data_IF_556476484457
#
_entry.id   IF_556476484457
#
_cell.length_a   1.000
_cell.length_b   1.000
_cell.length_c   1.000
_cell.angle_alpha   90.00
_cell.angle_beta   90.00
_cell.angle_gamma   90.00
#
_symmetry.space_group_name_H-M   'P 1'
#
loop_
_entity.id
_entity.type
_entity.pdbx_description
1 polymer ?
#
# COMPACT_ATOMS: atom_id res chain seq x y z
N UNK A 1 -16.34 -40.72 56.24
CA UNK A 1 -17.89 -40.03 55.60
C UNK A 1 -17.13 -39.29 54.65
N UNK A 2 -17.58 -39.80 53.52
CA UNK A 2 -18.30 -39.75 52.64
C UNK A 2 -19.17 -38.17 51.32
N UNK A 3 -18.91 -38.67 50.27
CA UNK A 3 -18.98 -39.61 49.50
C UNK A 3 -18.73 -39.17 48.30
N UNK A 4 -19.14 -40.15 47.11
CA UNK A 4 -18.84 -40.48 45.94
C UNK A 4 -20.37 -39.99 45.23
N UNK A 5 -20.50 -39.13 43.94
CA UNK A 5 -21.81 -39.39 43.56
C UNK A 5 -21.23 -39.17 42.01
N UNK A 6 -21.47 -40.41 41.26
CA UNK A 6 -21.16 -40.57 39.75
C UNK A 6 -22.38 -40.40 39.08
N UNK A 7 -22.66 -39.47 37.80
CA UNK A 7 -23.58 -39.98 37.22
C UNK A 7 -23.23 -40.61 35.70
N UNK A 8 -23.77 -41.86 35.23
CA UNK A 8 -23.56 -42.35 34.20
C UNK A 8 -24.31 -42.26 33.07
N UNK A 9 -24.27 -42.48 31.92
CA UNK A 9 -24.48 -42.66 30.43
C UNK A 9 -25.90 -41.82 29.92
N UNK A 10 -25.84 -41.65 28.67
CA UNK A 10 -25.89 -42.21 27.63
C UNK A 10 -25.57 -42.07 26.26
N UNK A 11 -24.99 -42.48 25.38
CA UNK A 11 -24.41 -42.62 24.05
C UNK A 11 -25.93 -43.11 22.96
N UNK A 12 -26.01 -42.19 22.38
CA UNK A 12 -27.11 -42.49 21.38
C UNK A 12 -26.42 -42.28 19.84
N UNK A 13 -26.29 -43.12 18.94
CA UNK A 13 -25.55 -43.10 17.63
C UNK A 13 -26.80 -42.53 16.71
N UNK A 14 -26.06 -41.49 15.96
CA UNK A 14 -27.00 -40.94 14.73
C UNK A 14 -25.69 -41.46 13.64
N UNK A 15 -26.96 -42.55 12.65
CA UNK A 15 -26.43 -43.13 11.17
C UNK A 15 -25.86 -42.20 10.59
N UNK A 16 -25.04 -42.43 9.55
CA UNK A 16 -24.56 -41.90 8.01
C UNK A 16 -26.03 -42.49 7.15
N UNK A 17 -26.51 -41.76 6.30
CA UNK A 17 -27.63 -42.28 5.44
C UNK A 17 -26.95 -41.28 3.86
N UNK A 18 -26.51 -42.11 3.39
CA UNK A 18 -26.22 -42.23 1.63
C UNK A 18 -27.32 -42.19 0.89
N UNK A 19 -26.93 -41.14 0.24
CA UNK A 19 -28.02 -41.17 -1.15
C UNK A 19 -27.23 -40.14 -2.34
N UNK A 20 -26.84 -40.95 -3.16
CA UNK A 20 -25.79 -40.01 -4.88
C UNK A 20 -27.12 -39.06 -5.34
N UNK A 21 -27.11 -38.43 -5.99
CA UNK A 21 -27.40 -37.97 -7.57
C UNK A 21 -26.55 -37.21 -8.39
N UNK A 22 -26.08 -38.03 -9.65
CA UNK A 22 -25.05 -37.85 -10.55
C UNK A 22 -25.82 -36.76 -11.14
N UNK A 23 -24.76 -36.00 -12.06
CA UNK A 23 -24.75 -34.74 -12.65
C UNK A 23 -23.49 -34.38 -13.96
N UNK A 24 -23.38 -35.66 -14.51
CA UNK A 24 -22.21 -35.83 -15.85
C UNK A 24 -22.50 -34.19 -16.94
N UNK A 25 -22.50 -33.05 -16.97
CA UNK A 25 -22.22 -32.49 -18.22
C UNK A 25 -21.59 -33.25 -19.13
N UNK A 26 -21.60 -33.47 -20.58
CA UNK A 26 -20.62 -33.72 -21.58
C UNK A 26 -20.76 -32.38 -22.35
N UNK A 27 -19.33 -31.88 -22.95
CA UNK A 27 -18.99 -30.98 -23.47
C UNK A 27 -18.82 -31.55 -24.90
N UNK A 28 -19.27 -31.80 -25.73
CA UNK A 28 -19.02 -32.40 -26.93
C UNK A 28 -18.11 -31.27 -28.27
N UNK A 29 -16.82 -31.75 -28.11
CA UNK A 29 -16.13 -31.54 -29.60
C UNK A 29 -16.57 -31.94 -30.60
N UNK A 30 -16.16 -30.71 -31.53
CA UNK A 30 -16.74 -31.53 -32.93
C UNK A 30 -16.06 -30.62 -33.79
N UNK A 31 -15.65 -31.24 -34.68
CA UNK A 31 -14.90 -31.06 -36.34
C UNK A 31 -14.34 -29.77 -36.33
N UNK A 32 -13.33 -30.39 -36.91
CA UNK A 32 -12.67 -29.46 -38.54
C UNK A 32 -13.28 -29.21 -39.90
N UNK A 33 -13.21 -28.60 -40.20
CA UNK A 33 -13.26 -28.56 -42.13
C UNK A 33 -11.67 -27.75 -42.54
N UNK A 34 -11.50 -28.19 -43.47
CA UNK A 34 -10.50 -27.95 -44.56
C UNK A 34 -10.85 -27.42 -45.60
N UNK A 35 -9.44 -26.71 -45.78
CA UNK A 35 -8.74 -26.47 -47.42
C UNK A 35 -10.14 -26.10 -48.27
N UNK A 36 -9.68 -25.26 -48.84
CA UNK A 36 -10.07 -24.51 -50.57
C UNK A 36 -9.64 -23.47 -51.06
N UNK A 37 -8.75 -23.69 -51.41
CA UNK A 37 -7.72 -22.65 -52.76
C UNK A 37 -8.09 -22.73 -53.84
N UNK A 38 -9.53 -21.73 -54.63
CA UNK A 38 -9.47 -21.59 -55.91
C UNK A 38 -9.02 -20.51 -56.46
N UNK A 39 -8.02 -20.78 -57.84
CA UNK A 39 -7.28 -20.21 -58.63
C UNK A 39 -8.86 -19.42 -59.61
N UNK A 40 -8.49 -17.72 -59.46
CA UNK A 40 -9.27 -17.16 -61.07
C UNK A 40 -7.95 -16.84 -61.57
N UNK A 41 -8.04 -16.68 -62.82
CA UNK A 41 -7.29 -16.55 -64.31
C UNK A 41 -7.89 -14.79 -64.59
N UNK A 42 -6.87 -14.44 -65.18
CA UNK A 42 -6.81 -13.06 -65.37
C UNK A 42 -7.41 -12.66 -66.63
N UNK A 43 -7.55 -11.05 -66.79
CA UNK A 43 -7.83 -10.67 -67.87
C UNK A 43 -6.64 -9.21 -67.41
N UNK A 44 -5.76 -9.52 -68.85
CA UNK A 44 -4.55 -7.99 -68.90
C UNK A 44 -5.52 -6.96 -69.42
N UNK A 45 -5.22 -5.75 -68.56
CA UNK A 45 -5.52 -4.83 -69.08
C UNK A 45 -3.98 -3.96 -69.44
N UNK A 46 -3.78 -3.29 -70.54
CA UNK A 46 -2.18 -2.42 -70.79
C UNK A 46 -2.37 -1.19 -70.32
N UNK A 47 -1.74 -0.71 -69.42
CA UNK A 47 -1.40 0.59 -69.13
C UNK A 47 0.17 1.25 -69.23
N UNK A 48 0.58 2.18 -69.72
CA UNK A 48 1.36 2.89 -70.28
C UNK A 48 2.56 2.98 -69.20
N UNK A 49 3.86 3.22 -69.58
CA UNK A 49 4.68 3.31 -69.25
C UNK A 49 4.92 4.88 -68.55
N UNK A 50 4.54 5.55 -67.22
CA UNK A 50 5.28 6.60 -67.14
C UNK A 50 5.65 6.35 -65.46
N UNK A 51 6.70 7.33 -64.86
CA UNK A 51 6.85 7.79 -63.35
C UNK A 51 7.10 6.54 -62.57
N UNK A 52 8.42 5.59 -62.05
CA UNK A 52 8.49 5.30 -61.47
C UNK A 52 9.25 5.81 -59.77
N UNK A 53 8.28 7.07 -59.28
CA UNK A 53 8.27 7.95 -58.58
C UNK A 53 6.93 8.04 -57.18
N UNK A 54 6.19 7.48 -57.17
CA UNK A 54 5.08 7.78 -56.64
C UNK A 54 4.83 5.92 -55.57
N UNK A 55 5.19 5.06 -56.09
CA UNK A 55 5.31 3.55 -55.18
C UNK A 55 6.55 3.73 -54.01
N UNK A 56 6.75 4.24 -53.52
CA UNK A 56 7.72 4.55 -52.39
C UNK A 56 7.54 5.59 -51.45
N UNK A 57 6.62 5.90 -51.71
CA UNK A 57 5.88 7.12 -50.62
C UNK A 57 4.75 5.84 -50.10
N UNK A 58 4.13 5.08 -50.93
CA UNK A 58 2.92 4.29 -50.50
C UNK A 58 3.65 2.86 -49.15
N UNK A 59 4.39 2.30 -49.67
CA UNK A 59 5.22 1.55 -48.57
C UNK A 59 5.87 1.88 -47.61
N UNK A 60 6.63 3.32 -47.70
CA UNK A 60 6.82 4.11 -46.41
C UNK A 60 5.54 4.22 -45.31
N UNK A 61 4.59 4.96 -45.86
CA UNK A 61 3.38 5.38 -45.10
C UNK A 61 3.01 4.16 -44.66
N UNK A 62 2.75 2.72 -45.07
CA UNK A 62 2.30 1.70 -44.41
C UNK A 62 3.26 0.55 -43.67
N UNK A 63 4.31 0.81 -43.60
CA UNK A 63 5.61 0.86 -42.75
C UNK A 63 5.69 1.65 -41.44
N UNK A 64 5.42 3.15 -41.75
CA UNK A 64 5.28 4.20 -40.55
C UNK A 64 3.55 4.43 -39.73
N UNK A 65 2.50 3.47 -40.84
CA UNK A 65 1.30 3.34 -40.25
C UNK A 65 0.95 2.19 -39.29
N UNK A 66 1.77 0.69 -39.41
CA UNK A 66 1.81 -0.14 -38.80
C UNK A 66 2.76 -0.21 -37.15
N UNK A 67 3.43 0.99 -37.16
CA UNK A 67 4.85 1.17 -36.18
C UNK A 67 4.27 2.21 -35.10
N UNK A 68 3.39 2.76 -35.33
CA UNK A 68 2.71 4.16 -34.57
C UNK A 68 1.10 3.16 -33.81
N UNK A 69 0.48 1.78 -33.76
CA UNK A 69 -0.47 1.43 -33.68
C UNK A 69 0.16 0.35 -32.42
N UNK A 70 1.07 -0.31 -32.50
CA UNK A 70 1.84 -1.45 -31.82
C UNK A 70 2.82 -1.08 -30.59
N UNK A 71 2.47 -0.33 -29.91
CA UNK A 71 3.00 0.03 -28.76
C UNK A 71 1.57 0.24 -28.11
N UNK A 72 0.73 -0.77 -27.59
CA UNK A 72 -0.23 -0.63 -26.19
C UNK A 72 1.49 -0.31 -25.47
N UNK A 73 1.60 0.52 -25.11
CA UNK A 73 1.98 1.27 -23.70
C UNK A 73 0.79 0.47 -22.72
N UNK A 74 0.95 -0.68 -22.43
CA UNK A 74 0.30 -1.16 -21.03
C UNK A 74 0.03 0.09 -20.58
N UNK A 75 -1.47 0.27 -20.17
CA UNK A 75 -1.82 2.14 -19.45
C UNK A 75 -0.87 1.40 -18.31
N UNK A 76 0.22 1.82 -17.83
CA UNK A 76 0.92 1.64 -16.62
C UNK A 76 0.26 2.41 -15.25
N UNK A 77 -0.96 2.08 -14.93
CA UNK A 77 -1.86 2.51 -13.70
C UNK A 77 -1.00 3.42 -13.25
N UNK A 78 -1.62 4.44 -12.93
CA UNK A 78 -1.15 5.73 -12.71
C UNK A 78 -0.83 4.87 -10.79
N UNK A 79 0.17 5.60 -10.47
CA UNK A 79 1.20 5.36 -8.71
C UNK A 79 -0.47 5.53 -8.15
N UNK A 80 -0.73 4.49 -7.39
CA UNK A 80 -1.50 4.51 -6.27
C UNK A 80 -1.17 4.60 -5.40
N UNK A 81 -1.73 5.55 -3.86
CA UNK A 81 -1.35 5.74 -2.48
C UNK A 81 -0.97 4.48 -1.95
N UNK A 82 0.21 4.55 -0.89
CA UNK A 82 0.64 3.30 0.21
C UNK A 82 1.72 2.11 -0.67
N UNK A 83 2.52 1.49 -0.05
CA UNK A 83 3.07 0.26 0.49
C UNK A 83 2.59 -1.23 -0.28
N UNK A 84 3.15 -1.73 -0.85
CA UNK A 84 2.59 -3.31 -1.24
C UNK A 84 3.99 -4.10 -0.33
N UNK A 85 3.27 -4.40 0.69
CA UNK A 85 3.33 -5.26 1.92
C UNK A 85 3.59 -6.45 1.38
N UNK A 86 4.37 -7.18 1.07
CA UNK A 86 4.65 -9.12 0.80
C UNK A 86 5.30 -9.08 1.57
N UNK A 87 4.46 -10.29 2.43
CA UNK A 87 4.34 -11.31 3.39
C UNK A 87 4.59 -12.45 3.13
N UNK A 88 5.92 -12.92 3.72
CA UNK A 88 6.39 -14.25 3.44
C UNK A 88 6.48 -14.86 5.04
N UNK A 89 6.11 -16.31 4.64
CA UNK A 89 6.43 -17.22 5.78
C UNK A 89 7.32 -17.81 5.95
N UNK A 90 8.13 -18.93 7.12
CA UNK A 90 9.27 -20.01 7.71
C UNK A 90 8.07 -21.06 6.40
N UNK A 91 9.29 -22.13 5.16
CA UNK A 91 8.27 -22.92 5.31
C UNK A 91 7.47 -24.50 6.57
N UNK A 92 8.00 -24.11 7.49
CA UNK A 92 7.35 -25.25 8.09
C UNK A 92 6.50 -25.09 9.20
N UNK A 93 5.88 -23.97 9.78
CA UNK A 93 4.26 -23.80 10.09
C UNK A 93 3.91 -22.65 9.66
N UNK A 94 2.71 -22.41 9.45
CA UNK A 94 1.62 -21.32 9.34
C UNK A 94 0.30 -21.90 9.53
N UNK A 95 -0.37 -21.59 10.42
CA UNK A 95 -2.10 -21.20 10.39
C UNK A 95 -2.02 -19.95 10.70
N UNK A 96 -1.71 -18.74 11.55
CA UNK A 96 -1.48 -17.54 11.59
C UNK A 96 -1.31 -17.54 13.72
N UNK A 97 -1.34 -18.73 14.05
CA UNK A 97 -1.05 -18.60 15.33
C UNK A 97 -0.28 -20.30 16.08
N UNK A 98 1.13 -19.33 16.16
CA UNK A 98 2.07 -20.50 16.94
C UNK A 98 1.20 -21.23 17.98
N UNK A 99 0.80 -22.62 18.55
CA UNK A 99 0.34 -23.13 19.84
C UNK A 99 1.22 -22.80 20.45
N UNK A 100 0.64 -21.96 21.69
CA UNK A 100 1.56 -21.77 22.94
C UNK A 100 2.00 -23.44 23.12
N UNK A 101 1.85 -24.32 23.02
CA UNK A 101 2.25 -25.70 23.52
C UNK A 101 3.55 -26.21 22.06
N UNK A 102 3.70 -25.40 20.82
CA UNK A 102 4.90 -26.06 20.08
C UNK A 102 5.87 -25.02 20.52
N UNK A 103 7.16 -25.85 20.87
CA UNK A 103 8.26 -25.32 21.36
C UNK A 103 8.61 -24.11 20.01
N UNK A 104 9.11 -23.22 20.39
CA UNK A 104 9.81 -21.92 19.71
C UNK A 104 10.94 -22.79 18.43
N UNK A 105 11.06 -22.65 17.06
CA UNK A 105 12.19 -22.95 16.61
C UNK A 105 13.69 -23.42 16.81
N UNK A 106 14.10 -24.09 17.54
CA UNK A 106 15.58 -23.29 17.78
C UNK A 106 16.79 -23.10 16.53
N UNK A 107 15.63 -22.59 15.73
CA UNK A 107 16.62 -22.24 14.59
C UNK A 107 16.75 -20.54 14.57
N UNK A 108 17.92 -20.18 14.05
CA UNK A 108 18.19 -18.72 13.71
C UNK A 108 16.75 -17.92 13.12
N UNK A 109 16.20 -16.87 13.09
CA UNK A 109 15.03 -16.33 12.41
C UNK A 109 15.85 -16.33 10.97
N UNK A 110 16.91 -15.34 11.22
CA UNK A 110 17.50 -14.95 9.96
C UNK A 110 17.42 -16.03 8.69
N UNK A 111 17.73 -17.43 9.15
CA UNK A 111 17.86 -18.53 8.22
C UNK A 111 16.70 -18.75 6.99
N UNK A 112 15.44 -17.81 7.39
CA UNK A 112 13.93 -18.06 7.01
C UNK A 112 13.75 -16.79 6.43
N UNK A 113 13.93 -15.62 6.33
CA UNK A 113 13.59 -14.84 5.82
C UNK A 113 13.21 -14.47 4.75
N UNK A 114 12.31 -14.44 3.97
CA UNK A 114 11.83 -13.94 2.70
C UNK A 114 12.07 -15.04 1.71
N UNK A 115 11.71 -16.54 2.53
CA UNK A 115 11.81 -18.30 2.13
C UNK A 115 10.09 -18.50 0.85
N UNK A 116 9.41 -18.18 1.72
CA UNK A 116 8.00 -18.68 1.00
C UNK A 116 6.90 -17.38 1.40
N UNK A 117 6.76 -16.65 -0.43
CA UNK A 117 5.80 -16.06 -0.57
C UNK A 117 4.15 -16.30 -0.01
N UNK A 118 3.63 -15.51 0.97
CA UNK A 118 2.41 -15.95 1.03
C UNK A 118 1.27 -14.97 0.62
N UNK A 119 1.25 -13.59 0.53
CA UNK A 119 0.13 -12.63 0.26
C UNK A 119 0.82 -11.09 0.50
N UNK A 120 0.35 -10.75 -0.63
CA UNK A 120 0.50 -8.80 -0.33
C UNK A 120 -0.89 -8.09 0.04
N UNK A 121 -0.49 -7.13 0.82
CA UNK A 121 -1.33 -6.03 1.08
C UNK A 121 -0.67 -4.33 0.82
N UNK A 122 -1.65 -3.91 0.72
CA UNK A 122 -1.54 -2.15 0.33
C UNK A 122 -1.25 -1.95 1.44
N UNK A 123 -0.18 -1.38 1.98
CA UNK A 123 -0.35 -0.12 3.39
C UNK A 123 -0.19 1.06 2.99
N UNK A 124 -0.69 1.76 3.82
CA UNK A 124 -0.54 3.58 3.40
C UNK A 124 0.79 3.80 3.84
N UNK A 125 1.19 3.30 5.59
CA UNK A 125 2.74 3.06 6.37
C UNK A 125 2.93 1.92 6.76
N UNK A 126 4.49 1.98 6.97
CA UNK A 126 5.13 1.20 7.94
C UNK A 126 4.90 2.01 9.24
N UNK A 127 4.05 1.66 9.87
CA UNK A 127 4.03 1.94 11.22
C UNK A 127 2.67 0.71 11.59
N UNK A 128 3.52 -0.84 12.20
CA UNK A 128 3.06 -1.67 12.83
C UNK A 128 3.40 -2.08 14.70
N UNK A 129 2.30 -2.56 15.38
CA UNK A 129 2.88 -3.86 16.51
C UNK A 129 2.69 -4.87 16.42
N UNK A 130 3.10 -6.17 15.94
CA UNK A 130 3.25 -7.48 15.79
C UNK A 130 2.65 -8.19 17.44
N UNK A 131 1.44 -8.44 17.39
CA UNK A 131 1.40 -8.39 19.26
C UNK A 131 1.43 -9.80 19.30
N UNK A 132 1.90 -10.82 18.64
CA UNK A 132 1.41 -12.22 18.10
C UNK A 132 2.73 -12.85 17.64
N UNK A 133 3.72 -14.07 18.82
CA UNK A 133 4.53 -14.74 18.50
C UNK A 133 4.45 -15.62 17.20
N UNK A 134 5.07 -14.96 16.29
CA UNK A 134 5.37 -15.29 14.83
C UNK A 134 6.53 -15.11 14.15
N UNK A 135 6.88 -16.22 13.41
CA UNK A 135 7.96 -15.96 12.86
C UNK A 135 7.74 -15.67 11.10
N UNK A 136 7.76 -14.88 10.70
CA UNK A 136 7.75 -13.78 9.36
C UNK A 136 8.60 -12.87 9.08
N UNK A 137 8.34 -12.58 7.49
CA UNK A 137 9.28 -11.53 7.00
C UNK A 137 8.17 -10.69 5.98
N UNK A 138 8.37 -9.40 6.21
CA UNK A 138 7.78 -8.92 4.98
C UNK A 138 8.40 -7.37 4.47
N UNK A 139 8.43 -7.31 3.64
CA UNK A 139 8.88 -6.59 2.32
C UNK A 139 8.05 -5.45 1.90
N UNK A 140 8.19 -4.14 2.33
CA UNK A 140 7.33 -3.00 1.50
C UNK A 140 8.35 -2.57 0.73
N UNK A 141 7.31 -2.47 -0.76
CA UNK A 141 7.78 -1.70 -1.99
C UNK A 141 6.90 -0.61 -2.36
N UNK A 142 7.76 0.10 -3.43
CA UNK A 142 7.12 1.57 -4.01
C UNK A 142 7.70 1.89 -4.10
N UNK A 143 7.46 3.84 -4.15
CA UNK A 143 7.75 4.63 -4.55
C UNK A 143 7.30 6.03 -3.20
N UNK A 144 8.62 6.60 -2.44
CA UNK A 144 8.92 7.54 -2.08
C UNK A 144 8.83 9.03 -2.49
N UNK A 145 7.96 9.77 -2.51
CA UNK A 145 8.26 11.34 -3.07
C UNK A 145 8.48 12.54 -2.01
N UNK A 146 9.63 12.53 -2.34
CA UNK A 146 10.52 14.08 -1.70
C UNK A 146 10.39 15.17 -2.09
N UNK A 147 9.29 15.17 -3.48
CA UNK A 147 8.57 16.19 -4.18
C UNK A 147 7.41 16.95 -3.42
N UNK A 148 6.63 16.04 -3.01
CA UNK A 148 5.73 16.17 -2.22
C UNK A 148 5.73 17.50 -1.35
N UNK A 149 4.49 18.38 -1.11
CA UNK A 149 4.73 19.48 -0.43
C UNK A 149 5.26 18.91 1.48
N UNK A 150 6.22 19.69 1.85
CA UNK A 150 6.63 19.44 2.87
C UNK A 150 5.09 19.56 4.38
N UNK A 151 5.53 18.61 4.94
CA UNK A 151 3.82 19.03 5.73
C UNK A 151 3.78 20.58 6.58
N UNK A 152 3.19 21.00 5.86
CA UNK A 152 2.72 22.43 7.00
C UNK A 152 2.56 22.54 8.33
N UNK A 153 3.28 22.99 9.20
CA UNK A 153 2.96 23.55 10.71
C UNK A 153 2.06 24.49 10.54
N UNK A 154 1.30 23.74 11.60
CA UNK A 154 -0.04 25.10 11.90
C UNK A 154 -0.17 25.20 13.40
N UNK A 155 -0.52 25.75 13.97
CA UNK A 155 -0.83 25.84 15.73
C UNK A 155 -2.01 25.72 15.84
N UNK A 156 -3.32 25.75 14.71
CA UNK A 156 -4.30 25.28 15.16
C UNK A 156 -5.16 24.82 14.06
N UNK A 157 -6.11 23.61 14.34
CA UNK A 157 -6.56 23.02 12.76
C UNK A 157 -8.13 22.02 13.02
N UNK A 158 -8.91 22.88 12.80
CA UNK A 158 -10.01 22.85 12.83
C UNK A 158 -10.94 22.34 11.47
N UNK A 159 -11.90 21.30 11.44
CA UNK A 159 -12.28 20.70 10.46
C UNK A 159 -14.05 19.89 10.71
N UNK A 160 -15.05 20.02 9.79
CA UNK A 160 -15.65 19.47 9.68
C UNK A 160 -15.32 19.10 8.09
N UNK A 161 -15.70 17.72 7.84
CA UNK A 161 -15.13 17.26 6.18
C UNK A 161 -16.11 15.70 6.06
N UNK A 162 -17.04 16.15 5.35
CA UNK A 162 -17.60 14.40 4.52
C UNK A 162 -16.35 13.75 3.84
N UNK A 163 -16.80 12.13 4.37
CA UNK A 163 -16.32 11.25 3.58
C UNK A 163 -16.96 10.38 3.34
N UNK A 164 -16.49 9.30 1.93
CA UNK A 164 -16.97 8.28 2.17
C UNK A 164 -16.03 7.38 1.20
N UNK A 165 -15.83 6.51 2.50
CA UNK A 165 -14.39 5.47 2.23
C UNK A 165 -15.11 4.52 1.46
N UNK A 166 -16.12 4.14 1.73
CA UNK A 166 -16.97 3.03 0.74
C UNK A 166 -17.04 3.11 -0.30
N UNK A 167 -16.83 4.27 -1.34
CA UNK A 167 -17.70 4.04 -3.08
C UNK A 167 -16.36 4.22 -3.56
N UNK A 168 -14.93 3.76 -3.28
CA UNK A 168 -14.21 3.81 -4.05
C UNK A 168 -12.71 3.18 -3.28
N UNK A 169 -12.11 2.37 -3.87
CA UNK A 169 -10.66 1.80 -3.10
C UNK A 169 -9.62 2.67 -3.36
N UNK A 170 -9.60 4.20 -4.16
CA UNK A 170 -9.39 5.16 -3.88
C UNK A 170 -9.62 6.31 -2.74
N UNK A 171 -10.92 5.93 -2.17
CA UNK A 171 -10.95 7.26 -0.84
C UNK A 171 -10.08 6.15 0.36
N UNK A 172 -8.99 6.94 0.67
CA UNK A 172 -8.69 7.15 1.76
C UNK A 172 -9.28 7.62 3.33
N UNK A 173 -9.30 6.31 4.32
CA UNK A 173 -9.49 6.44 5.31
C UNK A 173 -8.47 5.91 6.20
N UNK A 174 -7.82 6.89 7.22
CA UNK A 174 -7.04 6.51 8.50
C UNK A 174 -7.35 7.45 9.78
N UNK A 175 -7.76 6.45 10.56
CA UNK A 175 -7.66 7.53 11.87
C UNK A 175 -7.17 6.85 13.38
N UNK A 176 -5.60 7.60 13.36
CA UNK A 176 -4.92 6.39 14.40
C UNK A 176 -5.42 7.41 15.49
N UNK A 177 -5.97 6.60 16.28
CA UNK A 177 -6.48 6.84 17.79
C UNK A 177 -5.05 6.71 19.16
N UNK A 178 -5.34 7.57 19.93
CA UNK A 178 -4.27 7.92 20.66
C UNK A 178 -3.34 6.64 21.37
N UNK A 179 -4.00 5.68 21.93
CA UNK A 179 -3.27 4.69 22.26
C UNK A 179 -3.07 3.71 20.83
N UNK A 180 -2.94 4.32 19.75
CA UNK A 180 -2.33 3.57 18.19
C UNK A 180 -3.33 2.95 17.46
N UNK A 181 -4.15 3.13 18.05
CA UNK A 181 -5.33 1.72 17.24
C UNK A 181 -5.20 2.56 15.74
N UNK A 182 -6.04 1.50 14.63
CA UNK A 182 -6.38 2.34 13.60
C UNK A 182 -7.35 1.74 13.02
N UNK A 183 -8.91 3.12 13.28
CA UNK A 183 -9.82 2.76 11.77
C UNK A 183 -9.48 3.37 10.75
N UNK A 184 -9.92 2.42 10.01
CA UNK A 184 -9.44 2.15 8.64
C UNK A 184 -10.59 2.67 7.85
N UNK A 185 -10.98 2.58 6.44
CA UNK A 185 -12.14 2.26 5.59
C UNK A 185 -12.51 1.10 5.73
N UNK A 186 -12.16 0.03 6.37
CA UNK A 186 -12.75 -1.62 6.65
C UNK A 186 -13.27 -1.20 8.26
N UNK A 187 -12.92 -0.40 9.39
CA UNK A 187 -13.72 -0.21 10.08
C UNK A 187 -15.11 0.72 9.90
N UNK A 188 -15.22 1.25 8.69
CA UNK A 188 -16.63 2.43 8.29
C UNK A 188 -17.71 1.36 7.49
N UNK A 189 -17.97 0.24 8.47
CA UNK A 189 -19.29 -0.66 8.24
C UNK A 189 -20.66 -0.29 8.61
N UNK A 190 -21.63 -0.22 7.63
CA UNK A 190 -23.20 -0.27 8.76
C UNK A 190 -22.93 -0.87 9.70
N UNK A 191 -23.52 -0.42 11.03
CA UNK A 191 -23.30 -0.78 12.26
C UNK A 191 -22.57 -0.54 13.07
N UNK A 192 -21.70 0.20 12.80
CA UNK A 192 -20.19 1.21 13.29
C UNK A 192 -20.31 2.49 13.46
N UNK A 193 -20.99 2.89 15.28
CA UNK A 193 -21.17 3.69 15.70
C UNK A 193 -20.71 4.86 15.55
N UNK A 194 -19.39 4.58 15.30
CA UNK A 194 -18.38 5.79 15.25
C UNK A 194 -17.11 5.78 15.88
N UNK A 195 -16.30 7.23 16.18
CA UNK A 195 -15.83 7.01 17.10
C UNK A 195 -15.59 8.53 17.23
N UNK A 196 -15.46 8.98 19.11
CA UNK A 196 -15.24 10.11 19.75
C UNK A 196 -14.21 10.00 21.01
N UNK A 197 -13.37 10.47 20.15
CA UNK A 197 -11.77 10.52 21.20
C UNK A 197 -10.76 11.69 20.90
N UNK A 198 -9.87 11.04 21.55
CA UNK A 198 -8.18 11.62 21.23
C UNK A 198 -8.07 10.72 19.87
N UNK A 199 -7.05 11.56 18.84
CA UNK A 199 -6.56 11.19 17.61
C UNK A 199 -4.87 11.50 18.01
N UNK A 200 -4.14 10.93 17.32
CA UNK A 200 -2.91 11.61 16.93
C UNK A 200 -2.51 11.55 15.31
N UNK A 201 -3.29 11.36 14.16
CA UNK A 201 -3.12 11.54 12.85
C UNK A 201 -4.85 11.25 12.61
N UNK A 202 -5.10 11.85 11.33
CA UNK A 202 -6.16 11.68 10.46
C UNK A 202 -6.04 11.61 9.55
N UNK A 203 -6.32 10.74 8.40
CA UNK A 203 -6.06 10.38 7.16
C UNK A 203 -7.50 10.67 6.51
N UNK A 204 -8.15 11.52 5.47
CA UNK A 204 -8.91 11.79 4.53
C UNK A 204 -8.92 12.05 3.22
N UNK A 205 -9.93 11.53 2.40
CA UNK A 205 -10.15 11.77 1.21
C UNK A 205 -11.75 12.69 0.73
N UNK A 206 -11.45 14.17 0.96
CA UNK A 206 -12.99 14.66 1.47
C UNK A 206 -13.92 13.96 0.51
N UNK A 207 -15.18 14.15 0.45
CA UNK A 207 -16.42 13.78 -0.60
C UNK A 207 -17.27 15.16 -0.74
N UNK A 208 -17.13 15.57 -1.58
CA UNK A 208 -17.91 16.40 -2.16
C UNK A 208 -17.97 18.02 -2.32
N UNK A 209 -18.16 18.89 -1.95
CA UNK A 209 -17.35 20.47 -3.29
C UNK A 209 -17.29 21.37 -2.02
N UNK A 210 -16.14 22.07 -2.26
CA UNK A 210 -16.00 22.87 -0.73
C UNK A 210 -17.19 24.08 0.05
N UNK A 211 -18.24 23.76 -0.15
CA UNK A 211 -19.71 24.02 0.29
C UNK A 211 -19.81 23.07 1.30
N UNK A 212 -19.69 22.07 1.10
CA UNK A 212 -19.80 20.78 2.54
C UNK A 212 -18.82 20.59 3.32
N UNK A 213 -17.83 20.30 2.97
CA UNK A 213 -16.48 20.51 4.10
C UNK A 213 -15.98 21.95 4.19
N UNK A 214 -15.51 22.18 5.58
CA UNK A 214 -14.81 23.15 6.27
C UNK A 214 -13.78 22.74 6.86
N UNK A 215 -12.31 23.19 6.43
CA UNK A 215 -11.08 23.06 7.31
C UNK A 215 -10.65 24.39 7.53
N UNK A 216 -10.99 24.89 8.86
CA UNK A 216 -9.72 25.88 8.94
C UNK A 216 -8.50 25.94 10.02
N UNK A 217 -7.23 26.66 9.25
CA UNK A 217 -5.92 26.77 9.51
C UNK A 217 -5.76 28.17 10.17
N UNK A 218 -5.33 27.81 11.52
CA UNK A 218 -4.71 29.13 12.06
C UNK A 218 -5.76 30.68 11.98
N UNK A 219 -7.41 30.01 12.29
CA UNK A 219 -8.21 30.57 12.13
C UNK A 219 -8.55 31.11 10.96
N UNK A 220 -8.20 31.10 9.66
CA UNK A 220 -8.16 30.96 8.37
C UNK A 220 -9.12 29.79 7.47
N UNK A 221 -9.88 30.03 6.57
CA UNK A 221 -10.46 29.07 5.39
C UNK A 221 -9.30 28.62 4.75
N UNK A 222 -9.58 26.86 4.93
CA UNK A 222 -8.09 26.30 4.09
C UNK A 222 -8.74 25.23 2.92
N UNK A 223 -9.50 25.69 1.40
CA UNK A 223 -9.49 24.82 0.34
C UNK A 223 -9.23 23.41 0.31
N UNK A 224 -10.13 22.76 0.71
CA UNK A 224 -10.16 21.00 0.32
C UNK A 224 -10.37 20.84 -1.21
N UNK A 225 -9.57 20.34 -1.98
CA UNK A 225 -10.03 20.17 -3.02
C UNK A 225 -10.78 18.35 -3.06
N UNK A 226 -11.65 18.22 -3.67
CA UNK A 226 -12.12 16.77 -4.26
C UNK A 226 -11.48 16.30 -4.49
N UNK A 227 -11.28 15.30 -3.82
CA UNK A 227 -10.45 13.90 -4.39
C UNK A 227 -8.71 14.13 -3.89
N UNK A 228 -8.69 14.55 -3.32
CA UNK A 228 -6.61 14.57 -2.41
C UNK A 228 -7.16 14.35 -1.64
N UNK A 229 -5.97 13.71 -0.83
CA UNK A 229 -5.67 13.16 0.27
C UNK A 229 -5.37 13.99 0.94
N UNK A 230 -5.76 14.01 2.58
CA UNK A 230 -4.69 15.13 3.00
C UNK A 230 -4.84 14.44 4.32
N UNK A 231 -3.79 14.90 5.12
CA UNK A 231 -3.23 14.57 6.32
C UNK A 231 -3.25 15.19 7.53
N UNK A 232 -3.61 14.80 8.54
CA UNK A 232 -3.59 16.07 9.95
C UNK A 232 -2.67 15.06 11.22
N UNK A 233 -1.37 15.71 11.39
CA UNK A 233 -1.19 15.39 12.19
C UNK A 233 -0.78 15.58 13.91
N UNK A 234 -0.83 15.73 14.85
CA UNK A 234 -0.81 16.05 16.42
C UNK A 234 -0.86 15.11 17.49
N UNK A 235 0.15 15.76 18.20
CA UNK A 235 0.18 15.02 19.38
C UNK A 235 -1.02 14.87 20.51
N UNK A 236 -2.35 15.90 20.36
CA UNK A 236 -3.35 15.71 20.39
C UNK A 236 -4.23 16.17 19.78
N UNK A 237 -5.05 15.65 19.14
CA UNK A 237 -6.73 15.75 18.51
C UNK A 237 -7.40 15.26 18.90
N UNK A 238 -9.11 16.28 19.02
CA UNK A 238 -9.86 15.98 19.20
C UNK A 238 -10.63 15.18 17.89
N UNK A 239 -11.44 14.13 18.17
CA UNK A 239 -12.05 13.76 16.95
C UNK A 239 -13.64 13.25 17.42
N UNK A 240 -14.28 13.55 15.97
CA UNK A 240 -15.46 12.52 16.21
C UNK A 240 -16.10 12.38 14.60
N UNK A 241 -16.28 11.00 14.61
CA UNK A 241 -16.16 10.21 13.40
C UNK A 241 -17.59 9.62 13.98
N UNK A 242 -18.95 10.63 12.88
CA UNK A 242 -20.00 9.94 12.90
C UNK A 242 -20.95 9.60 11.48
N UNK A 243 -21.51 8.92 11.38
CA UNK A 243 -22.52 8.53 10.55
C UNK A 243 -23.78 9.21 10.01
N UNK A 244 -23.58 10.86 9.07
CA UNK A 244 -24.80 11.58 9.44
C UNK A 244 -26.07 10.97 8.51
N UNK A 245 -26.06 9.87 7.67
CA UNK A 245 -27.02 9.79 6.49
C UNK A 245 -27.74 8.59 6.80
N UNK A 246 -27.70 7.51 7.65
CA UNK A 246 -28.13 6.46 7.83
C UNK A 246 -27.41 4.87 6.49
N UNK A 247 -26.60 5.01 5.49
CA UNK A 247 -26.23 4.50 4.69
C UNK A 247 -24.77 4.37 4.90
N UNK A 248 -24.24 3.68 3.77
CA UNK A 248 -22.81 2.90 4.22
C UNK A 248 -21.95 4.35 3.83
N UNK A 249 -22.31 5.61 3.00
CA UNK A 249 -21.37 6.69 2.65
C UNK A 249 -21.07 7.84 2.88
N UNK A 250 -21.97 8.05 3.97
CA UNK A 250 -22.30 9.38 4.38
C UNK A 250 -21.74 9.41 6.04
N UNK A 251 -20.25 9.76 5.78
CA UNK A 251 -19.88 9.83 7.19
C UNK A 251 -18.88 11.35 7.48
N UNK A 252 -19.10 11.50 8.71
CA UNK A 252 -18.33 13.24 8.71
C UNK A 252 -17.29 12.96 9.86
N UNK A 253 -16.11 13.41 9.69
CA UNK A 253 -15.23 13.95 10.75
C UNK A 253 -15.28 15.36 10.99
N UNK A 254 -15.18 15.35 12.25
CA UNK A 254 -14.92 16.32 13.07
C UNK A 254 -13.94 16.28 13.62
N UNK A 255 -12.80 17.75 13.30
CA UNK A 255 -11.46 17.43 14.21
C UNK A 255 -10.90 18.90 14.78
N UNK A 256 -10.01 18.66 15.71
CA UNK A 256 -9.77 20.22 16.47
C UNK A 256 -8.34 19.16 16.82
N UNK A 257 -7.38 20.07 16.74
CA UNK A 257 -6.21 20.15 16.89
C UNK A 257 -5.33 21.25 17.04
N UNK A 258 -4.35 21.20 17.94
CA UNK A 258 -3.23 22.29 18.83
C UNK A 258 -2.18 21.60 18.10
N UNK A 259 -0.68 22.39 17.53
CA UNK A 259 0.43 22.61 17.06
C UNK A 259 0.39 21.05 16.43
N UNK A 260 -0.25 21.38 15.07
CA UNK A 260 -0.49 20.38 14.14
C UNK A 260 -0.01 20.30 12.76
N UNK A 261 0.62 19.36 12.12
CA UNK A 261 1.18 19.58 10.60
C UNK A 261 -0.05 18.79 9.67
N UNK A 262 -0.01 19.73 8.83
CA UNK A 262 -1.02 19.44 7.42
C UNK A 262 -0.56 19.07 6.56
N UNK A 263 -0.31 17.55 5.50
CA UNK A 263 -0.02 17.28 4.51
C UNK A 263 -1.16 17.56 3.19
N UNK A 264 -0.71 17.26 1.87
CA UNK A 264 -1.67 16.53 0.83
C UNK A 264 -0.96 15.87 0.08
N UNK A 265 -1.50 14.70 -0.56
CA UNK A 265 -1.13 13.94 -2.11
C UNK A 265 -1.09 14.60 -2.82
N UNK A 266 0.58 14.59 -3.42
CA UNK A 266 -0.08 14.88 -4.99
C UNK A 266 -1.17 14.55 -5.93
N UNK A 267 -0.94 15.03 -7.09
CA UNK A 267 -1.78 14.02 -8.18
C UNK A 267 -1.18 12.80 -8.66
N UNK A 268 -1.85 11.86 -8.51
CA UNK A 268 -1.07 10.68 -9.40
C UNK A 268 -0.55 10.85 -10.73
N UNK A 269 -1.12 11.58 -11.48
CA UNK A 269 -0.50 11.98 -12.52
C UNK A 269 0.66 12.88 -12.25
N UNK A 270 1.12 13.55 -11.74
CA UNK A 270 1.92 14.15 -11.19
C UNK A 270 3.20 13.34 -10.87
N UNK A 271 3.02 12.47 -10.20
CA UNK A 271 4.03 11.12 -9.61
C UNK A 271 4.02 10.07 -10.61
N UNK A 272 3.04 10.19 -11.52
CA UNK A 272 3.91 9.15 -12.37
C UNK A 272 4.40 9.72 -13.62
N UNK A 273 4.44 10.67 -13.82
CA UNK A 273 4.78 12.02 -14.57
C UNK A 273 6.26 11.59 -14.54
N UNK A 274 6.84 12.19 -13.06
CA UNK A 274 8.26 11.71 -12.16
C UNK A 274 8.54 10.74 -12.23
N UNK A 275 7.47 9.43 -12.25
CA UNK A 275 8.20 7.90 -12.26
C UNK A 275 8.66 8.15 -13.26
N UNK A 276 7.82 7.97 -14.67
CA UNK A 276 8.17 8.05 -15.78
C UNK A 276 10.04 8.23 -16.35
N UNK A 277 9.82 9.71 -15.75
CA UNK A 277 11.08 10.24 -15.43
C UNK A 277 12.22 9.94 -15.34
N UNK A 278 12.17 9.13 -14.25
CA UNK A 278 13.32 8.34 -13.80
C UNK A 278 13.47 7.06 -14.50
N UNK A 279 12.75 6.89 -15.21
CA UNK A 279 13.02 5.48 -16.44
C UNK A 279 13.73 6.27 -17.97
N UNK A 280 13.65 7.51 -17.56
CA UNK A 280 13.54 7.91 -19.15
C UNK A 280 14.74 9.47 -18.59
N UNK A 281 16.07 9.59 -19.04
CA UNK A 281 17.06 10.47 -18.49
C UNK A 281 16.60 11.69 -19.41
N UNK A 282 15.83 12.23 -18.45
CA UNK A 282 15.73 13.72 -18.87
C UNK A 282 16.25 14.89 -17.44
N UNK A 283 17.65 15.64 -17.80
CA UNK A 283 18.41 16.35 -16.72
C UNK A 283 17.88 17.55 -16.53
N UNK A 284 16.98 18.17 -16.34
CA UNK A 284 16.24 19.30 -15.56
C UNK A 284 17.02 18.91 -14.01
N UNK A 285 17.68 20.02 -13.69
CA UNK A 285 18.03 19.98 -12.29
C UNK A 285 16.96 20.18 -11.29
N UNK A 286 16.28 18.49 -10.75
CA UNK A 286 14.96 19.17 -9.78
C UNK A 286 16.05 19.63 -8.58
N UNK A 287 15.27 19.83 -7.76
CA UNK A 287 16.02 20.70 -6.58
C UNK A 287 16.09 19.29 -5.62
N UNK A 288 17.13 19.74 -4.60
CA UNK A 288 17.65 18.41 -3.60
C UNK A 288 17.90 18.67 -2.20
N UNK A 289 17.49 17.84 -1.54
CA UNK A 289 17.93 18.10 0.03
C UNK A 289 18.33 17.18 0.66
N UNK A 290 18.84 17.00 1.93
CA UNK A 290 19.59 15.89 2.47
C UNK A 290 18.11 15.66 3.63
N UNK A 291 18.21 13.93 3.46
CA UNK A 291 17.60 13.23 4.01
C UNK A 291 18.06 12.80 5.01
N UNK A 292 17.59 12.10 6.07
CA UNK A 292 17.83 11.14 6.85
C UNK A 292 16.32 9.91 7.38
N UNK A 293 17.19 8.85 7.24
CA UNK A 293 15.74 7.98 7.64
C UNK A 293 16.15 7.71 9.36
N UNK A 294 15.15 6.87 9.72
CA UNK A 294 14.87 6.07 11.01
C UNK A 294 13.91 4.76 10.83
N UNK A 295 14.50 3.85 11.26
CA UNK A 295 13.45 2.93 11.48
C UNK A 295 13.47 2.37 12.70
N UNK A 296 12.41 2.26 13.65
CA UNK A 296 12.33 1.55 14.95
C UNK A 296 11.96 -0.22 14.62
N UNK A 297 12.72 -0.86 15.12
CA UNK A 297 12.48 -2.27 14.40
C UNK A 297 12.72 -3.14 15.87
N UNK A 298 11.99 -4.28 15.73
CA UNK A 298 12.21 -5.62 16.72
C UNK A 298 10.70 -6.89 16.26
N UNK A 299 11.97 -7.72 15.23
CA UNK A 299 13.68 -7.32 15.32
C UNK A 299 14.14 -6.52 14.39
N UNK A 300 14.45 -7.27 13.29
CA UNK A 300 15.71 -6.73 12.30
C UNK A 300 14.62 -5.95 10.98
N UNK A 301 15.68 -5.36 10.81
CA UNK A 301 14.98 -4.16 9.55
C UNK A 301 16.64 -3.56 8.33
N UNK A 302 15.40 -4.06 7.22
CA UNK A 302 16.52 -2.64 6.23
C UNK A 302 15.73 -1.88 5.31
N UNK A 303 16.20 -0.76 5.28
CA UNK A 303 16.20 0.06 3.85
C UNK A 303 16.92 0.37 3.01
N UNK A 304 16.29 0.35 1.90
CA UNK A 304 16.87 0.73 0.11
C UNK A 304 16.14 2.08 0.02
N UNK A 305 17.19 2.89 -0.62
CA UNK A 305 16.09 3.63 -1.49
C UNK A 305 17.34 4.29 -2.70
N UNK A 306 16.14 4.01 -3.81
CA UNK A 306 16.90 3.56 -5.28
C UNK A 306 17.79 2.89 -5.67
N UNK A 307 17.57 1.50 -4.69
CA UNK A 307 18.39 0.16 -4.65
C UNK A 307 20.02 0.54 -4.18
N UNK A 308 20.11 1.75 -3.12
CA UNK A 308 21.11 2.01 -2.18
C UNK A 308 20.94 1.38 -0.88
N UNK A 309 21.49 0.65 -0.15
CA UNK A 309 21.33 0.25 1.29
C UNK A 309 21.42 1.76 2.26
N UNK A 310 20.82 2.11 2.85
CA UNK A 310 20.62 3.07 3.60
C UNK A 310 20.98 2.75 5.11
N UNK A 311 20.38 1.33 5.54
CA UNK A 311 20.14 1.15 6.71
C UNK A 311 20.40 -0.92 6.77
N UNK A 312 21.36 -1.53 7.19
CA UNK A 312 21.18 -2.70 7.01
C UNK A 312 21.95 -3.40 8.75
N UNK A 313 20.23 -3.45 9.27
CA UNK A 313 20.38 -3.96 10.98
C UNK A 313 19.59 -5.24 10.85
N UNK A 314 20.00 -6.66 10.06
CA UNK A 314 19.00 -7.70 10.07
C UNK A 314 19.24 -8.54 11.35
N UNK A 315 19.65 -8.17 12.92
CA UNK A 315 19.73 -8.77 13.90
C UNK A 315 18.64 -8.71 14.90
N UNK A 316 18.59 -9.67 15.29
CA UNK A 316 17.21 -9.85 16.83
C UNK A 316 17.40 -8.78 17.48
N UNK A 317 16.35 -8.16 18.26
CA UNK A 317 16.68 -6.98 18.64
C UNK A 317 15.09 -6.34 19.88
N UNK A 318 15.57 -6.17 20.85
CA UNK A 318 14.18 -5.65 21.69
C UNK A 318 13.82 -4.33 21.37
N UNK A 319 12.61 -4.03 21.68
CA UNK A 319 11.76 -2.53 21.24
C UNK A 319 12.57 -1.80 22.33
N UNK A 320 12.72 -2.43 23.50
CA UNK A 320 13.30 -1.69 25.13
C UNK A 320 14.75 -1.78 24.64
N UNK A 321 15.55 -2.15 23.63
CA UNK A 321 16.96 -1.82 23.43
C UNK A 321 17.24 -0.07 23.35
N UNK A 322 18.22 0.24 23.46
CA UNK A 322 18.40 1.65 22.70
C UNK A 322 18.91 1.95 20.89
N UNK A 323 19.21 0.74 20.64
CA UNK A 323 19.52 0.39 19.49
C UNK A 323 18.45 -0.31 18.34
N UNK A 324 16.96 -0.35 18.91
CA UNK A 324 16.22 -0.27 18.66
C UNK A 324 15.61 0.71 17.54
N UNK A 325 16.16 1.85 17.47
CA UNK A 325 16.10 2.92 16.31
C UNK A 325 16.84 3.30 15.53
N UNK A 326 16.95 2.52 14.42
CA UNK A 326 18.13 2.50 13.66
C UNK A 326 18.33 3.61 12.68
N UNK A 327 19.67 4.25 12.64
CA UNK A 327 19.42 5.83 11.65
C UNK A 327 19.90 5.50 10.67
N UNK A 328 19.87 6.08 9.49
CA UNK A 328 20.78 6.19 7.99
C UNK A 328 21.68 7.44 8.46
N UNK A 329 23.12 7.15 7.47
CA UNK A 329 23.75 8.27 7.08
C UNK A 329 22.80 9.05 6.22
N UNK A 330 23.54 10.49 6.31
CA UNK A 330 22.41 11.52 5.54
C UNK A 330 22.55 11.00 3.86
N UNK A 331 21.41 11.26 3.82
CA UNK A 331 21.22 11.01 1.96
C UNK A 331 20.86 12.08 1.28
N UNK A 332 21.24 12.50 -0.14
CA UNK A 332 21.19 13.84 -0.62
C UNK A 332 20.29 13.14 -1.79
N UNK A 333 18.19 13.64 -1.32
CA UNK A 333 17.95 12.65 -2.51
C UNK A 333 17.39 14.07 -3.61
N UNK A 334 17.25 14.18 -5.01
CA UNK A 334 16.40 15.04 -5.87
C UNK A 334 15.12 14.71 -5.64
N UNK A 335 14.04 16.36 -5.35
CA UNK A 335 13.06 16.61 -5.95
C UNK A 335 12.06 15.25 -6.63
N UNK A 336 11.29 14.73 -6.37
CA UNK A 336 10.42 13.52 -7.28
C UNK A 336 10.54 12.41 -6.30
N UNK A 337 10.15 11.26 -7.38
CA UNK A 337 10.18 9.91 -6.89
C UNK A 337 11.31 9.00 -6.67
N UNK A 338 11.37 8.30 -5.73
CA UNK A 338 12.52 7.62 -5.40
C UNK A 338 11.84 5.86 -5.20
N UNK A 339 12.84 5.00 -5.62
CA UNK A 339 12.11 3.52 -4.96
C UNK A 339 12.68 3.51 -3.66
N UNK A 340 11.73 3.20 -3.00
CA UNK A 340 11.30 2.59 -1.77
C UNK A 340 11.16 0.87 -0.90
N UNK A 341 12.26 0.55 -0.38
CA UNK A 341 12.14 -1.18 -0.21
C UNK A 341 12.51 -0.68 1.44
N UNK A 342 11.53 -1.30 2.31
CA UNK A 342 11.73 -1.63 3.73
C UNK A 342 11.45 -3.03 3.96
N UNK A 343 12.32 -3.91 4.71
CA UNK A 343 12.13 -4.93 5.19
C UNK A 343 12.64 -5.03 6.45
N UNK A 344 11.33 -6.28 6.96
CA UNK A 344 11.79 -6.40 8.38
C UNK A 344 11.43 -7.74 8.81
N UNK A 345 12.17 -8.32 9.42
CA UNK A 345 11.61 -9.81 10.28
C UNK A 345 10.95 -9.81 11.41
N UNK A 346 10.30 -10.15 12.02
CA UNK A 346 10.07 -10.73 13.42
C UNK A 346 10.19 -12.30 13.29
N UNK A 347 11.41 -12.30 14.77
CA UNK A 347 11.86 -13.52 15.41
C UNK A 347 10.93 -14.26 16.11
N UNK A 348 11.50 -14.56 17.61
CA UNK A 348 11.29 -14.33 18.81
C UNK A 348 10.94 -13.48 19.58
N UNK A 349 9.25 -12.89 19.77
CA UNK A 349 8.70 -12.20 20.69
C UNK A 349 9.32 -12.33 22.18
N UNK A 350 9.98 -11.27 23.10
CA UNK A 350 10.70 -11.47 24.45
C UNK A 350 9.19 -11.62 25.02
N UNK A 351 9.61 -12.18 26.59
CA UNK A 351 8.43 -11.91 27.60
C UNK A 351 7.24 -10.74 27.20
N UNK A 352 5.95 -11.52 28.08
CA UNK A 352 4.89 -10.45 27.96
C UNK A 352 4.83 -9.01 28.08
N UNK A 353 4.14 -8.43 27.21
CA UNK A 353 4.36 -7.18 26.77
C UNK A 353 5.53 -6.29 26.16
N UNK A 354 5.99 -7.65 25.27
CA UNK A 354 6.80 -7.23 23.83
C UNK A 354 5.29 -6.76 22.77
N UNK A 355 5.91 -5.63 22.04
CA UNK A 355 5.02 -5.56 21.10
C UNK A 355 5.37 -5.44 19.70
N UNK A 356 6.77 -5.61 19.00
CA UNK A 356 7.24 -6.19 18.01
C UNK A 356 6.86 -5.06 17.15
N UNK A 357 7.96 -3.55 17.14
CA UNK A 357 7.12 -2.75 16.08
C UNK A 357 8.21 -2.72 14.74
N UNK A 358 7.71 -1.89 14.24
CA UNK A 358 8.10 -1.58 12.64
C UNK A 358 7.43 -0.30 12.55
N UNK A 359 8.75 0.76 12.74
CA UNK A 359 7.69 2.22 12.03
C UNK A 359 9.08 2.99 11.35
N UNK A 360 8.71 3.34 10.21
CA UNK A 360 9.51 4.64 9.57
C UNK A 360 9.47 5.68 9.27
N UNK A 361 10.54 6.72 9.82
CA UNK A 361 10.66 7.93 10.31
C UNK A 361 11.88 8.53 9.16
N UNK A 362 11.39 9.70 9.00
CA UNK A 362 12.44 10.71 8.29
C UNK A 362 12.76 12.25 8.76
N UNK A 363 13.48 12.87 8.68
CA UNK A 363 13.68 14.34 8.57
C UNK A 363 14.39 14.26 7.69
N UNK A 364 14.09 16.07 7.13
CA UNK A 364 14.86 16.81 6.31
C UNK A 364 14.77 18.09 6.98
N UNK A 365 15.94 19.11 7.72
CA UNK A 365 15.67 20.36 7.75
C UNK A 365 15.46 21.77 7.41
N UNK A 366 16.23 21.16 5.84
CA UNK A 366 16.29 22.19 4.59
C UNK A 366 14.97 21.93 4.26
N UNK A 367 13.30 20.93 4.38
CA UNK A 367 12.29 21.67 4.04
C UNK A 367 11.49 21.80 5.07
N UNK A 368 12.26 21.54 6.33
CA UNK A 368 11.83 22.13 7.47
C UNK A 368 11.05 20.42 8.32
N UNK A 369 10.91 19.66 8.26
CA UNK A 369 10.62 18.04 8.53
C UNK A 369 11.47 17.85 9.20
N UNK A 370 10.84 17.75 10.75
CA UNK A 370 11.27 17.40 11.82
C UNK A 370 11.09 15.83 11.81
N UNK A 371 12.08 15.24 12.43
CA UNK A 371 11.96 13.89 13.12
C UNK A 371 10.73 13.25 12.83
N UNK A 372 9.46 12.89 12.00
CA UNK A 372 8.66 12.40 12.36
C UNK A 372 8.42 10.77 11.64
N UNK A 373 7.41 10.19 11.95
CA UNK A 373 6.83 9.34 10.99
C UNK A 373 6.44 9.33 9.56
N UNK A 374 6.91 8.45 8.71
CA UNK A 374 6.76 8.89 7.64
C UNK A 374 5.05 9.26 6.85
N UNK A 375 5.03 10.14 6.53
CA UNK A 375 3.55 10.22 6.11
C UNK A 375 3.47 9.31 5.02
N UNK A 376 1.80 8.79 5.07
CA UNK A 376 1.12 8.10 3.95
C UNK A 376 1.28 8.91 2.83
N UNK A 377 1.12 10.16 2.35
CA UNK A 377 1.01 10.94 1.54
C UNK A 377 2.35 10.70 0.51
N UNK A 378 3.24 10.77 0.73
CA UNK A 378 4.68 10.87 0.44
C UNK A 378 4.83 9.34 0.04
N UNK A 379 4.02 8.09 0.37
CA UNK A 379 4.18 6.63 -0.53
C UNK A 379 3.29 6.29 -1.15
N UNK A 380 3.45 6.01 -2.70
CA UNK A 380 3.16 4.94 -3.34
C UNK A 380 3.33 4.19 -4.08
N UNK A 381 2.30 2.82 -4.78
CA UNK A 381 2.70 1.85 -5.65
C UNK A 381 2.52 1.89 -6.61
N UNK A 382 3.36 0.85 -7.63
CA UNK A 382 2.72 0.96 -9.12
C UNK A 382 1.99 -0.74 -8.91
N UNK A 383 1.58 -1.51 -10.52
CA UNK A 383 1.71 -2.54 -10.84
C UNK A 383 2.43 -3.67 -10.46
N UNK A 384 3.41 -2.79 -10.82
CA UNK A 384 5.05 -3.66 -10.89
C UNK A 384 5.62 -3.85 -9.51
N UNK A 385 5.27 -2.89 -8.60
CA UNK A 385 5.56 -3.01 -7.09
C UNK A 385 4.18 -4.24 -6.81
N UNK A 386 3.58 -4.25 -7.33
CA UNK A 386 2.16 -5.43 -6.63
C UNK A 386 2.52 -6.99 -6.99
N UNK A 387 3.02 -7.11 -8.62
CA UNK A 387 3.55 -8.24 -9.03
C UNK A 387 5.01 -8.36 -8.46
N UNK A 388 5.69 -7.85 -7.86
CA UNK A 388 7.07 -7.97 -7.24
C UNK A 388 7.19 -9.58 -6.50
N UNK A 389 6.29 -9.96 -5.89
CA UNK A 389 6.24 -11.15 -5.02
C UNK A 389 7.81 -11.74 -5.20
N UNK A 390 7.73 -12.30 -6.02
CA UNK A 390 8.62 -13.98 -6.64
C UNK A 390 10.06 -12.74 -7.29
N UNK A 391 10.45 -11.92 -7.26
CA UNK A 391 11.98 -11.47 -7.86
C UNK A 391 12.73 -11.24 -7.06
N UNK A 392 13.23 -11.82 -5.93
CA UNK A 392 14.60 -12.30 -4.77
C UNK A 392 14.36 -13.58 -4.49
N UNK A 393 14.49 -14.44 -5.50
CA UNK A 393 15.65 -15.31 -5.42
C UNK A 393 17.03 -15.45 -5.84
#
# INVERSE_FOLDING_TARGET
>A
MGGWQTFRHNAGRAKAVSGGASGKVRYRAGRRMSDGCRSFSGRRVKMKHETAAATWIAIMACTILSATHGQEKAAQADPRPGLVAHYFEDPRNWDGAWPDQISVPRANPLDWTFSAYRYSRVEPVVNHLFIRRGWFSVRWTGLLDTAAPAPRSCNAVEGEIEINPANSDLNEFCLVTADGAALTRDSLVAGFEGYSGQARAARFRPKGNANENRLVLDGAPYPLRNGVTYEIGASRMTVCLSNSGGSKGCWRLSLSAVGATLSCRRDASAVAADHAQRSGRSSESRGSAEYRFYVLADDGCRLMIDGRTLIDDWRACSEKSPDALRSSPPVNLSDGVHAVTVEYFQGQSLPEGDNDPIALYWSCPERGIERQIMPPAVLWHTEENASSADRAK
#
